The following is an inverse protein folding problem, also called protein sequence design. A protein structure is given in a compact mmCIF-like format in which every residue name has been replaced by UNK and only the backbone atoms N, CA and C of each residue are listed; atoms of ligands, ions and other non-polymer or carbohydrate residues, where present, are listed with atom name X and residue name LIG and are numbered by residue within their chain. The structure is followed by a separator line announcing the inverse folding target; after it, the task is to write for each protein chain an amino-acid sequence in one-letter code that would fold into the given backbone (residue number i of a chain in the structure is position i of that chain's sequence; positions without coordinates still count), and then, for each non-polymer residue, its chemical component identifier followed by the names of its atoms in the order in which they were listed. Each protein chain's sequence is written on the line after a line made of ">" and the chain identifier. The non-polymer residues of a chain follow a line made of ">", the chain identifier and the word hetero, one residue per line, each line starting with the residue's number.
data_IF_038429849386
#
_entry.id   IF_038429849386
#
_cell.length_a   1.000
_cell.length_b   1.000
_cell.length_c   1.000
_cell.angle_alpha   90.00
_cell.angle_beta   90.00
_cell.angle_gamma   90.00
#
_symmetry.space_group_name_H-M   'P 1'
#
loop_
_entity.id
_entity.type
_entity.pdbx_description
1 polymer ?
#
# COMPACT_ATOMS: atom_id res chain seq x y z
N UNK A 1 -28.08 6.33 37.01
CA UNK A 1 -29.59 5.42 37.46
C UNK A 1 -29.05 4.33 36.69
N UNK A 2 -28.65 3.40 37.04
CA UNK A 2 -28.08 1.83 37.29
C UNK A 2 -29.14 0.56 36.78
N UNK A 3 -29.62 0.86 35.94
CA UNK A 3 -30.34 -0.27 34.99
C UNK A 3 -29.42 -1.48 35.35
N UNK A 4 -28.82 -1.84 35.88
CA UNK A 4 -27.88 -3.37 36.11
C UNK A 4 -28.82 -3.80 37.24
N UNK A 5 -29.57 -5.27 37.64
CA UNK A 5 -30.45 -6.21 38.04
C UNK A 5 -31.81 -6.47 37.46
N UNK A 6 -32.36 -6.65 36.85
CA UNK A 6 -33.21 -7.62 36.83
C UNK A 6 -32.94 -8.82 36.04
N UNK A 7 -31.97 -10.06 36.37
CA UNK A 7 -31.98 -11.22 35.40
C UNK A 7 -33.20 -11.72 35.15
N UNK A 8 -34.59 -11.21 34.82
CA UNK A 8 -35.68 -11.64 34.32
C UNK A 8 -35.89 -11.17 32.90
N UNK A 9 -35.09 -10.37 32.84
CA UNK A 9 -35.11 -9.51 31.66
C UNK A 9 -34.66 -9.97 30.61
N UNK A 10 -34.53 -10.91 30.14
CA UNK A 10 -34.76 -12.32 28.96
C UNK A 10 -35.35 -11.48 28.11
N UNK A 11 -35.48 -10.17 27.40
CA UNK A 11 -36.27 -9.39 26.23
C UNK A 11 -35.63 -8.33 25.95
N UNK A 12 -35.94 -8.30 24.23
CA UNK A 12 -35.46 -6.89 23.53
C UNK A 12 -36.20 -5.43 23.98
N UNK A 13 -34.87 -4.62 24.73
CA UNK A 13 -34.97 -3.50 25.34
C UNK A 13 -36.62 -2.85 24.12
N UNK A 14 -37.39 -1.72 24.75
CA UNK A 14 -38.50 -0.82 23.98
C UNK A 14 -38.16 -0.24 22.99
N UNK A 15 -37.00 0.49 23.17
CA UNK A 15 -36.07 1.52 22.20
C UNK A 15 -35.37 1.03 21.44
N UNK A 16 -35.06 -0.43 21.37
CA UNK A 16 -34.38 -1.65 20.10
C UNK A 16 -34.78 -1.47 18.96
N UNK A 17 -33.87 -0.86 18.05
CA UNK A 17 -32.01 -1.01 17.67
C UNK A 17 -31.43 -0.12 18.39
N UNK A 18 -31.96 0.99 19.10
CA UNK A 18 -31.32 1.88 20.27
C UNK A 18 -30.76 1.14 21.04
N UNK A 19 -29.48 1.07 21.84
CA UNK A 19 -28.89 0.79 22.69
C UNK A 19 -28.50 1.09 23.65
N UNK A 20 -28.06 3.00 23.32
CA UNK A 20 -27.89 3.90 24.32
C UNK A 20 -28.10 5.60 24.27
N UNK A 21 -29.12 6.21 25.34
CA UNK A 21 -29.24 7.29 25.25
C UNK A 21 -28.70 8.30 26.07
N UNK A 22 -27.76 9.10 25.93
CA UNK A 22 -27.22 9.95 26.70
C UNK A 22 -27.47 11.59 26.51
N UNK A 23 -27.35 12.28 27.22
CA UNK A 23 -27.20 13.91 27.57
C UNK A 23 -25.92 14.24 28.00
N UNK A 24 -25.30 15.46 26.86
CA UNK A 24 -23.78 16.25 27.26
C UNK A 24 -24.65 17.49 28.06
N UNK A 25 -24.30 17.64 29.57
CA UNK A 25 -24.09 19.02 30.04
C UNK A 25 -23.23 19.40 29.71
N UNK A 26 -22.82 20.75 29.67
CA UNK A 26 -22.03 22.03 29.56
C UNK A 26 -22.74 22.63 29.84
N UNK A 27 -21.61 23.92 30.55
CA UNK A 27 -21.84 25.22 30.82
C UNK A 27 -20.51 25.84 31.45
N UNK A 28 -20.50 27.09 30.85
CA UNK A 28 -19.27 28.18 31.48
C UNK A 28 -19.12 28.55 32.63
N UNK A 29 -18.26 28.97 33.62
CA UNK A 29 -18.52 29.86 34.92
C UNK A 29 -18.16 31.19 34.62
N UNK A 30 -19.10 32.06 35.31
CA UNK A 30 -19.08 33.33 35.67
C UNK A 30 -17.69 33.62 36.52
N UNK A 31 -17.56 34.69 36.78
CA UNK A 31 -16.59 35.19 37.98
C UNK A 31 -16.98 34.73 39.52
N UNK A 32 -18.27 34.74 39.55
CA UNK A 32 -18.70 33.57 40.91
C UNK A 32 -18.73 32.30 41.06
N UNK A 33 -18.45 31.72 40.02
CA UNK A 33 -18.74 29.78 39.42
C UNK A 33 -19.49 29.96 39.38
N UNK A 34 -20.91 30.94 38.64
CA UNK A 34 -22.25 30.34 38.83
C UNK A 34 -22.26 29.67 37.41
N UNK A 35 -22.30 28.76 36.83
CA UNK A 35 -23.24 28.33 35.68
C UNK A 35 -23.77 29.46 34.80
N UNK A 36 -22.92 29.65 33.27
CA UNK A 36 -23.82 29.97 32.51
C UNK A 36 -23.88 29.26 31.24
N UNK A 37 -24.52 30.33 30.13
CA UNK A 37 -24.55 29.10 28.64
C UNK A 37 -25.23 27.81 29.10
N UNK A 38 -25.49 27.50 29.56
CA UNK A 38 -25.69 25.94 30.07
C UNK A 38 -26.83 25.35 28.62
N UNK A 39 -26.01 24.25 28.13
CA UNK A 39 -26.37 23.86 27.11
C UNK A 39 -26.37 22.18 27.28
N UNK A 40 -27.36 21.36 26.94
CA UNK A 40 -28.38 20.00 26.84
C UNK A 40 -28.54 19.68 25.86
N UNK A 41 -26.77 18.83 25.82
CA UNK A 41 -26.93 18.13 23.93
C UNK A 41 -27.61 16.66 23.78
N UNK A 42 -28.98 16.41 23.73
CA UNK A 42 -29.01 14.60 24.03
C UNK A 42 -28.95 14.11 22.70
N UNK A 43 -28.17 13.25 23.10
CA UNK A 43 -27.93 12.31 21.78
C UNK A 43 -28.30 10.91 21.95
N UNK A 44 -28.58 9.89 20.87
CA UNK A 44 -28.90 8.46 20.85
C UNK A 44 -28.32 7.90 20.00
N UNK A 45 -27.34 6.26 20.02
CA UNK A 45 -26.88 5.63 19.65
C UNK A 45 -27.60 4.34 19.17
N UNK A 46 -27.90 4.22 18.10
CA UNK A 46 -28.76 2.99 16.78
C UNK A 46 -27.65 2.17 16.35
N UNK A 47 -28.52 1.01 16.04
CA UNK A 47 -27.70 -0.16 14.80
C UNK A 47 -28.63 0.59 13.75
N UNK A 48 -27.44 0.58 12.40
CA UNK A 48 -27.73 1.89 11.32
C UNK A 48 -27.46 0.68 10.12
N UNK A 49 -28.32 -0.01 9.25
CA UNK A 49 -27.58 -0.26 8.05
C UNK A 49 -27.30 0.61 6.62
N UNK A 50 -26.46 0.48 6.21
CA UNK A 50 -26.34 1.38 4.57
C UNK A 50 -25.94 0.17 3.67
N UNK A 51 -27.56 0.70 2.69
CA UNK A 51 -27.03 -0.29 1.07
C UNK A 51 -26.29 0.96 0.20
N UNK A 52 -24.91 0.38 0.07
CA UNK A 52 -24.03 1.09 -0.58
C UNK A 52 -24.24 0.51 -2.59
N UNK A 53 -24.51 1.45 -2.80
CA UNK A 53 -24.37 1.60 -4.31
C UNK A 53 -23.38 2.09 -5.39
N UNK A 54 -23.10 1.71 -6.36
CA UNK A 54 -22.25 1.98 -7.16
C UNK A 54 -20.57 2.15 -6.82
N UNK A 55 -20.17 1.12 -6.34
CA UNK A 55 -18.64 1.22 -5.55
C UNK A 55 -17.63 1.52 -6.78
N UNK A 56 -16.75 2.31 -6.85
CA UNK A 56 -15.44 2.67 -7.27
C UNK A 56 -14.43 2.46 -6.64
N UNK A 57 -13.80 2.24 -7.32
CA UNK A 57 -12.28 2.07 -6.84
C UNK A 57 -11.06 3.17 -7.68
N UNK A 58 -10.56 3.74 -7.18
CA UNK A 58 -9.55 5.24 -8.14
C UNK A 58 -8.37 4.85 -7.47
N UNK A 59 -7.63 4.07 -8.02
CA UNK A 59 -6.48 3.93 -7.15
C UNK A 59 -6.01 3.33 -5.80
N UNK A 60 -5.53 3.88 -4.87
CA UNK A 60 -6.18 3.68 -3.51
C UNK A 60 -7.34 3.97 -2.46
N UNK A 61 -7.78 4.46 -3.66
CA UNK A 61 -9.13 5.27 -3.06
C UNK A 61 -10.51 4.42 -3.38
N UNK A 62 -11.55 4.06 -1.93
CA UNK A 62 -12.87 3.29 -2.17
C UNK A 62 -13.95 3.87 -2.01
N UNK A 63 -14.36 4.26 -2.69
CA UNK A 63 -15.90 5.14 -2.53
C UNK A 63 -17.50 4.42 -3.08
N UNK A 64 -18.02 4.98 -2.51
CA UNK A 64 -19.66 4.71 -3.07
C UNK A 64 -20.36 5.41 -3.90
N UNK A 65 -20.95 5.41 -4.22
CA UNK A 65 -21.75 6.89 -5.10
C UNK A 65 -22.94 7.42 -4.33
N UNK A 66 -23.41 6.07 -3.95
CA UNK A 66 -24.98 6.23 -3.34
C UNK A 66 -24.64 5.56 -2.01
N UNK A 67 -25.16 6.16 -0.68
CA UNK A 67 -24.86 5.12 0.61
C UNK A 67 -26.58 5.83 1.27
N UNK A 68 -27.36 4.88 0.94
CA UNK A 68 -28.56 5.08 1.24
C UNK A 68 -28.89 4.00 2.89
N UNK A 69 -29.57 4.97 4.05
CA UNK A 69 -29.20 4.27 5.35
C UNK A 69 -30.71 3.49 5.17
N UNK A 70 -30.54 2.21 5.79
CA UNK A 70 -32.07 1.23 5.45
C UNK A 70 -32.26 1.13 6.88
N UNK A 71 -33.47 1.60 7.29
CA UNK A 71 -34.40 1.68 8.28
C UNK A 71 -34.67 -0.12 8.70
N UNK A 72 -34.02 -0.07 10.15
CA UNK A 72 -33.84 -1.15 10.87
C UNK A 72 -34.79 -1.87 11.50
N UNK A 73 -36.28 -0.83 11.70
CA UNK A 73 -37.50 -0.60 12.03
C UNK A 73 -37.29 -0.90 13.47
N UNK A 74 -38.39 -0.72 14.25
CA UNK A 74 -38.44 -1.27 15.80
C UNK A 74 -38.22 -2.52 16.50
N UNK A 75 -38.14 -3.05 17.47
CA UNK A 75 -38.13 -4.32 17.79
C UNK A 75 -38.96 -5.40 17.82
N UNK A 76 -39.70 -5.09 16.94
CA UNK A 76 -40.96 -5.61 15.94
C UNK A 76 -39.81 -6.77 14.92
N UNK A 77 -39.10 -6.14 14.38
CA UNK A 77 -38.61 -6.72 13.35
C UNK A 77 -37.13 -7.89 13.35
N UNK A 78 -37.18 -7.64 14.30
CA UNK A 78 -35.89 -8.42 15.46
C UNK A 78 -36.83 -9.57 15.80
N UNK A 79 -36.11 -10.72 15.35
CA UNK A 79 -36.07 -11.78 16.17
C UNK A 79 -35.02 -12.25 17.48
N UNK A 80 -35.61 -12.92 18.49
CA UNK A 80 -34.42 -13.80 18.87
C UNK A 80 -34.53 -15.07 19.18
N UNK A 81 -33.78 -15.92 19.64
CA UNK A 81 -33.47 -17.27 19.34
C UNK A 81 -33.79 -18.24 21.08
N UNK A 82 -34.04 -17.26 21.88
CA UNK A 82 -34.56 -17.88 23.36
C UNK A 82 -34.33 -16.76 24.19
N UNK A 83 -34.13 -17.60 25.35
CA UNK A 83 -33.98 -17.09 27.12
C UNK A 83 -32.38 -16.97 27.72
N UNK A 84 -31.39 -16.81 26.94
CA UNK A 84 -30.16 -17.11 27.39
C UNK A 84 -28.72 -16.12 27.18
N UNK A 85 -28.02 -16.13 27.58
CA UNK A 85 -26.70 -15.15 27.08
C UNK A 85 -26.38 -15.69 26.20
N UNK A 86 -26.37 -16.24 25.45
CA UNK A 86 -25.71 -17.24 24.18
C UNK A 86 -26.56 -16.46 22.89
N UNK A 87 -27.68 -15.89 23.06
CA UNK A 87 -28.85 -16.04 22.28
C UNK A 87 -28.27 -14.68 21.01
N UNK A 88 -28.90 -15.12 20.57
CA UNK A 88 -28.84 -14.31 19.00
C UNK A 88 -29.78 -13.30 18.79
N UNK A 89 -29.73 -12.10 18.87
CA UNK A 89 -30.76 -10.77 17.98
C UNK A 89 -30.60 -11.22 16.67
N UNK A 90 -31.49 -11.33 16.43
CA UNK A 90 -31.42 -10.66 14.27
C UNK A 90 -32.37 -10.55 13.99
N UNK A 91 -32.28 -9.64 12.56
CA UNK A 91 -33.02 -9.52 11.83
C UNK A 91 -34.15 -10.20 10.74
N UNK A 92 -35.12 -10.78 10.56
CA UNK A 92 -35.51 -11.04 9.40
C UNK A 92 -34.88 -11.04 8.00
N UNK A 93 -34.13 -11.85 7.10
CA UNK A 93 -34.15 -11.06 5.95
C UNK A 93 -35.15 -11.16 4.83
N UNK A 94 -35.26 -10.12 5.05
CA UNK A 94 -36.70 -9.57 3.32
C UNK A 94 -35.90 -8.96 2.24
N UNK A 95 -36.43 -10.05 1.30
CA UNK A 95 -36.39 -9.71 -0.31
C UNK A 95 -37.23 -8.56 -0.38
N UNK A 96 -37.97 -7.97 0.33
CA UNK A 96 -38.94 -7.28 -0.62
C UNK A 96 -38.61 -5.41 0.44
N UNK A 97 -37.97 -5.86 1.63
CA UNK A 97 -37.59 -3.94 2.01
C UNK A 97 -36.03 -4.30 1.85
N UNK A 98 -35.12 -5.15 1.23
CA UNK A 98 -33.53 -5.24 1.36
C UNK A 98 -32.83 -5.45 2.53
N UNK A 99 -33.67 -6.02 3.67
CA UNK A 99 -32.88 -5.73 5.28
C UNK A 99 -32.62 -6.98 4.76
N UNK A 100 -30.81 -6.68 4.88
CA UNK A 100 -29.70 -7.71 5.37
C UNK A 100 -29.84 -8.17 6.82
N UNK A 101 -29.59 -9.79 7.02
CA UNK A 101 -29.89 -10.35 8.39
C UNK A 101 -28.42 -9.90 9.03
N UNK A 102 -28.64 -9.07 9.96
CA UNK A 102 -27.70 -8.55 11.06
C UNK A 102 -27.67 -9.63 12.26
N UNK A 103 -26.90 -9.63 12.73
CA UNK A 103 -26.94 -10.46 13.60
C UNK A 103 -26.07 -10.07 15.42
N UNK A 104 -26.77 -9.86 16.21
CA UNK A 104 -25.81 -9.73 17.66
C UNK A 104 -26.07 -10.47 18.73
N UNK A 105 -24.99 -10.85 19.67
CA UNK A 105 -25.26 -11.55 20.31
C UNK A 105 -26.27 -11.10 21.10
N UNK A 106 -26.76 -11.32 22.50
CA UNK A 106 -27.13 -10.40 23.78
C UNK A 106 -26.22 -10.09 24.77
N UNK A 107 -25.11 -10.82 24.82
CA UNK A 107 -24.02 -11.06 25.72
C UNK A 107 -23.32 -9.46 25.25
N UNK A 108 -22.89 -9.41 23.95
CA UNK A 108 -21.97 -8.19 23.02
C UNK A 108 -23.13 -7.26 23.18
N UNK A 109 -24.13 -7.28 23.02
CA UNK A 109 -25.47 -5.97 23.50
C UNK A 109 -25.28 -5.55 24.37
N UNK A 110 -24.95 -6.47 25.93
CA UNK A 110 -24.99 -6.23 27.28
C UNK A 110 -23.55 -5.60 27.63
N UNK A 111 -22.67 -6.13 26.61
CA UNK A 111 -21.24 -5.36 27.07
C UNK A 111 -21.04 -3.93 26.72
N UNK A 112 -21.67 -4.28 25.42
CA UNK A 112 -21.67 -2.50 24.90
C UNK A 112 -22.31 -1.85 25.53
N UNK A 113 -23.45 -2.17 26.47
CA UNK A 113 -24.42 -1.23 27.38
C UNK A 113 -23.48 -0.47 28.78
N UNK A 114 -23.13 -1.96 29.03
CA UNK A 114 -22.13 -1.53 30.13
C UNK A 114 -20.82 -0.90 29.74
N UNK A 115 -20.10 -0.82 29.00
CA UNK A 115 -19.27 0.42 27.80
C UNK A 115 -19.38 1.60 28.30
N UNK A 116 -20.44 2.59 27.58
CA UNK A 116 -21.24 3.36 27.77
C UNK A 116 -21.40 3.92 29.04
N UNK A 117 -22.08 3.03 29.78
CA UNK A 117 -22.42 3.67 31.40
C UNK A 117 -20.97 3.46 32.00
N UNK A 118 -20.04 2.97 31.67
CA UNK A 118 -18.59 2.77 32.36
C UNK A 118 -18.11 4.31 32.83
N UNK A 119 -17.19 4.47 33.74
CA UNK A 119 -16.48 5.60 34.02
C UNK A 119 -15.47 6.44 33.20
N UNK A 120 -15.26 5.74 31.76
CA UNK A 120 -14.74 6.31 30.96
C UNK A 120 -15.69 6.89 29.62
N UNK A 121 -17.22 6.70 30.30
CA UNK A 121 -18.17 8.01 28.90
C UNK A 121 -18.57 8.03 29.81
N UNK A 122 -19.84 7.73 30.79
CA UNK A 122 -20.52 8.55 31.72
C UNK A 122 -19.43 9.61 32.67
N UNK A 123 -18.72 10.68 32.08
CA UNK A 123 -17.83 11.48 32.84
C UNK A 123 -17.84 12.74 32.89
N UNK A 124 -17.73 13.33 34.03
CA UNK A 124 -17.65 15.06 34.08
C UNK A 124 -16.22 15.45 33.79
N UNK A 125 -16.02 16.82 33.37
CA UNK A 125 -15.00 17.26 33.54
C UNK A 125 -15.14 19.05 33.91
N UNK A 126 -14.61 19.29 34.58
CA UNK A 126 -14.51 20.54 35.30
C UNK A 126 -13.33 21.45 35.46
N UNK A 127 -13.49 22.44 34.59
CA UNK A 127 -12.30 23.50 34.59
C UNK A 127 -11.93 23.92 35.91
N UNK A 128 -10.87 24.69 36.13
CA UNK A 128 -10.00 25.72 37.38
C UNK A 128 -9.62 24.54 38.66
N UNK A 129 -9.81 24.85 39.49
CA UNK A 129 -9.19 23.98 40.86
C UNK A 129 -9.72 22.92 41.41
N UNK A 130 -10.25 22.04 40.35
CA UNK A 130 -11.27 21.03 40.72
C UNK A 130 -10.27 19.75 40.62
N UNK A 131 -10.10 18.64 41.36
CA UNK A 131 -9.49 17.04 41.03
C UNK A 131 -10.64 16.43 40.11
N UNK A 132 -10.23 16.48 38.94
CA UNK A 132 -10.78 15.42 38.29
C UNK A 132 -10.28 13.97 38.20
N UNK A 133 -10.99 13.19 38.72
CA UNK A 133 -10.55 11.74 38.79
C UNK A 133 -10.41 11.03 37.89
N UNK A 134 -11.29 10.93 36.44
CA UNK A 134 -11.99 9.76 35.57
C UNK A 134 -12.18 10.91 34.50
N UNK A 135 -11.02 11.71 34.00
CA UNK A 135 -11.40 12.38 32.42
C UNK A 135 -11.66 11.11 31.16
N UNK A 136 -11.89 10.87 31.23
CA UNK A 136 -12.28 9.62 30.64
C UNK A 136 -12.62 10.33 29.05
N UNK A 137 -13.86 10.29 28.04
CA UNK A 137 -14.26 11.26 27.30
C UNK A 137 -14.12 12.37 27.25
N UNK A 138 -14.81 13.03 28.51
CA UNK A 138 -15.48 14.18 29.00
C UNK A 138 -14.06 15.66 28.89
N UNK A 139 -12.60 15.09 29.25
CA UNK A 139 -12.09 16.54 28.61
C UNK A 139 -11.59 16.39 26.82
N UNK A 140 -12.00 15.46 26.14
CA UNK A 140 -11.94 15.50 24.69
C UNK A 140 -13.07 16.56 23.72
N UNK A 141 -14.30 16.45 25.12
CA UNK A 141 -15.66 16.88 24.74
C UNK A 141 -15.64 18.33 25.49
N UNK A 142 -14.12 19.02 26.32
CA UNK A 142 -14.41 20.14 26.50
C UNK A 142 -14.59 21.27 25.31
N UNK A 143 -14.42 22.47 25.97
CA UNK A 143 -14.65 23.53 24.67
C UNK A 143 -15.80 23.74 23.96
N UNK A 144 -15.61 24.73 23.10
CA UNK A 144 -16.15 25.15 21.49
C UNK A 144 -16.01 24.07 20.45
N UNK A 145 -16.61 22.86 20.48
CA UNK A 145 -16.44 21.74 19.54
C UNK A 145 -18.17 21.22 19.28
N UNK A 146 -18.22 20.54 17.74
CA UNK A 146 -19.37 20.54 17.16
C UNK A 146 -19.29 18.77 17.77
N UNK A 147 -20.44 18.88 18.83
CA UNK A 147 -20.70 17.53 19.42
C UNK A 147 -20.86 16.61 18.43
N UNK A 148 -22.58 17.08 17.77
CA UNK A 148 -22.85 16.37 16.68
C UNK A 148 -21.98 15.61 15.91
N UNK A 149 -20.96 16.47 15.33
CA UNK A 149 -19.51 15.42 14.12
C UNK A 149 -18.99 15.18 15.01
N UNK A 150 -18.44 15.08 16.71
CA UNK A 150 -17.77 14.44 17.63
C UNK A 150 -18.52 12.95 17.48
N UNK A 151 -19.19 13.11 17.47
CA UNK A 151 -20.05 11.28 18.07
C UNK A 151 -20.25 10.74 16.12
N UNK A 152 -20.47 11.30 15.17
CA UNK A 152 -20.78 10.81 13.93
C UNK A 152 -19.01 10.14 13.95
N UNK A 153 -18.31 11.22 14.28
CA UNK A 153 -17.06 10.38 14.07
C UNK A 153 -16.36 9.55 14.22
N UNK A 154 -17.32 8.96 16.04
CA UNK A 154 -17.11 8.17 16.74
C UNK A 154 -17.83 6.96 16.44
N UNK A 155 -18.77 7.08 15.82
CA UNK A 155 -19.91 6.31 15.46
C UNK A 155 -18.81 5.25 13.86
N UNK A 156 -18.65 6.44 13.19
CA UNK A 156 -18.07 6.01 12.25
C UNK A 156 -16.54 5.52 12.50
N UNK A 157 -15.58 5.63 13.76
CA UNK A 157 -14.42 4.62 14.01
C UNK A 157 -14.97 3.88 14.54
N UNK A 158 -16.25 3.43 15.24
CA UNK A 158 -16.51 2.23 15.97
C UNK A 158 -16.97 0.88 14.45
N UNK A 159 -17.29 2.08 13.73
CA UNK A 159 -18.19 1.08 12.14
C UNK A 159 -16.53 0.56 11.20
N UNK A 160 -15.76 1.30 11.04
CA UNK A 160 -14.68 1.38 10.32
C UNK A 160 -13.59 0.00 10.84
N UNK A 161 -13.70 0.56 12.73
CA UNK A 161 -13.15 -0.82 13.33
C UNK A 161 -13.98 -2.47 13.20
N UNK A 162 -15.29 -2.15 13.13
CA UNK A 162 -15.98 -3.69 13.05
C UNK A 162 -15.48 -4.11 11.47
N UNK A 163 -15.44 -3.27 10.55
CA UNK A 163 -15.11 -3.77 8.96
C UNK A 163 -13.62 -3.68 8.73
N UNK A 164 -12.56 -3.25 9.51
CA UNK A 164 -11.06 -4.12 9.94
C UNK A 164 -10.84 -4.86 11.13
N UNK A 165 -11.74 -5.03 11.65
CA UNK A 165 -11.23 -5.70 12.70
C UNK A 165 -10.51 -7.19 12.80
N UNK A 166 -10.46 -7.85 13.53
CA UNK A 166 -9.69 -9.53 13.64
C UNK A 166 -10.76 -10.15 13.14
N UNK A 167 -12.30 -10.07 13.36
CA UNK A 167 -13.19 -11.00 12.44
C UNK A 167 -13.57 -10.26 11.29
N UNK A 168 -12.92 -9.60 10.37
CA UNK A 168 -13.70 -8.90 9.02
C UNK A 168 -13.88 -9.89 8.16
N UNK A 169 -15.08 -9.85 7.16
CA UNK A 169 -15.26 -10.64 6.39
C UNK A 169 -14.46 -10.13 5.05
N UNK A 170 -13.75 -10.85 4.56
CA UNK A 170 -13.38 -10.47 3.23
C UNK A 170 -14.40 -10.27 2.53
N UNK A 171 -14.37 -8.81 1.51
CA UNK A 171 -15.22 -9.17 0.15
C UNK A 171 -14.31 -8.88 -0.64
N UNK A 172 -14.29 -10.19 -1.62
CA UNK A 172 -13.79 -10.77 -2.81
C UNK A 172 -14.15 -9.82 -3.69
N UNK A 173 -13.15 -8.76 -4.78
CA UNK A 173 -13.69 -7.80 -5.96
C UNK A 173 -12.82 -8.13 -6.73
N UNK A 174 -12.74 -7.93 -8.07
CA UNK A 174 -12.13 -8.26 -9.15
C UNK A 174 -11.35 -6.84 -9.51
N UNK A 175 -10.25 -6.56 -9.46
CA UNK A 175 -9.99 -5.04 -9.60
C UNK A 175 -9.23 -5.23 -11.08
N UNK A 176 -9.62 -4.47 -12.08
CA UNK A 176 -8.75 -4.37 -13.54
C UNK A 176 -8.05 -2.54 -13.65
N UNK A 177 -6.83 -3.12 -13.40
CA UNK A 177 -5.60 -2.24 -13.11
C UNK A 177 -4.76 -2.24 -14.44
N UNK A 178 -4.58 -1.30 -15.26
CA UNK A 178 -3.66 -0.68 -16.26
C UNK A 178 -2.23 -0.95 -15.99
N UNK A 179 -1.66 -2.01 -16.16
CA UNK A 179 -0.66 -2.31 -16.01
C UNK A 179 0.61 -1.83 -17.38
N UNK A 180 1.41 -1.47 -17.36
CA UNK A 180 2.16 -0.87 -18.13
C UNK A 180 2.92 -2.21 -19.07
N UNK A 181 2.68 -2.89 -19.81
CA UNK A 181 3.44 -4.02 -20.34
C UNK A 181 4.34 -3.73 -21.73
N UNK A 182 5.63 -3.99 -21.02
CA UNK A 182 6.16 -3.53 -22.07
C UNK A 182 6.79 -4.67 -23.16
N UNK A 183 6.06 -4.37 -24.50
CA UNK A 183 6.72 -5.77 -25.30
C UNK A 183 7.89 -5.48 -26.21
N UNK A 184 8.94 -5.99 -25.82
CA UNK A 184 10.19 -6.31 -27.10
C UNK A 184 9.96 -6.85 -28.11
N UNK A 185 10.17 -5.95 -28.90
CA UNK A 185 10.05 -5.98 -30.93
C UNK A 185 11.09 -7.35 -30.94
N UNK A 186 11.76 -8.10 -30.55
CA UNK A 186 12.47 -8.75 -31.25
C UNK A 186 13.51 -8.78 -32.62
N UNK A 187 12.39 -8.54 -33.49
CA UNK A 187 12.59 -7.91 -34.92
C UNK A 187 13.84 -7.21 -34.96
N UNK A 188 13.58 -6.12 -33.91
CA UNK A 188 15.06 -4.94 -33.87
C UNK A 188 16.07 -5.11 -33.92
N UNK A 189 16.40 -6.56 -32.87
CA UNK A 189 17.45 -6.81 -32.62
C UNK A 189 17.99 -7.86 -33.99
N UNK A 190 17.72 -7.81 -34.65
CA UNK A 190 17.95 -8.47 -36.10
C UNK A 190 18.87 -7.60 -36.80
N UNK A 191 19.01 -6.36 -36.61
CA UNK A 191 19.90 -5.41 -37.39
C UNK A 191 21.04 -5.79 -36.90
N UNK A 192 21.56 -5.40 -35.68
CA UNK A 192 22.92 -5.27 -34.64
C UNK A 192 23.20 -6.73 -34.54
N UNK A 193 22.50 -7.58 -34.43
CA UNK A 193 22.99 -8.86 -34.85
C UNK A 193 23.53 -8.92 -36.23
N UNK A 194 23.07 -8.88 -37.37
CA UNK A 194 23.64 -8.96 -38.40
C UNK A 194 25.10 -8.32 -38.92
N UNK A 195 25.35 -6.91 -38.20
CA UNK A 195 26.23 -6.33 -38.35
C UNK A 195 27.36 -6.69 -37.35
N UNK A 196 26.88 -7.30 -36.46
CA UNK A 196 28.32 -7.87 -35.25
C UNK A 196 28.70 -9.48 -36.57
N UNK A 197 27.65 -9.98 -36.69
CA UNK A 197 28.17 -11.27 -37.29
C UNK A 197 29.13 -10.93 -38.58
N UNK A 198 28.70 -10.30 -39.10
CA UNK A 198 29.21 -9.79 -40.50
C UNK A 198 30.32 -8.95 -40.64
N UNK A 199 30.52 -8.35 -38.92
CA UNK A 199 32.52 -7.90 -38.71
C UNK A 199 33.00 -9.20 -38.29
N UNK A 200 32.37 -9.75 -37.24
CA UNK A 200 33.29 -11.19 -36.62
C UNK A 200 33.84 -11.98 -37.96
N UNK A 201 33.11 -12.14 -39.37
CA UNK A 201 32.96 -13.02 -40.55
C UNK A 201 34.19 -12.15 -41.39
N UNK A 202 34.23 -10.53 -41.34
CA UNK A 202 35.18 -9.81 -41.97
C UNK A 202 36.55 -10.13 -41.59
N UNK A 203 36.43 -10.13 -39.83
CA UNK A 203 37.93 -9.95 -38.85
C UNK A 203 38.64 -11.29 -39.22
N UNK A 204 37.77 -12.78 -39.53
CA UNK A 204 38.39 -13.96 -39.35
C UNK A 204 38.97 -13.45 -41.12
N UNK A 205 38.21 -13.23 -41.86
CA UNK A 205 38.63 -13.61 -43.23
C UNK A 205 40.11 -12.78 -43.67
N UNK A 206 39.80 -11.56 -42.52
CA UNK A 206 41.13 -10.73 -42.88
C UNK A 206 41.96 -11.54 -42.55
N UNK A 207 42.12 -11.93 -41.32
CA UNK A 207 43.34 -12.69 -40.76
C UNK A 207 43.39 -13.80 -41.71
N UNK A 208 43.25 -14.67 -42.01
CA UNK A 208 43.07 -15.82 -42.78
C UNK A 208 43.52 -15.12 -44.31
N UNK A 209 43.26 -14.37 -44.72
CA UNK A 209 43.96 -13.72 -45.75
C UNK A 209 44.94 -13.06 -46.30
N UNK A 210 45.39 -12.57 -44.96
CA UNK A 210 46.75 -12.04 -44.44
C UNK A 210 47.58 -12.97 -43.91
N UNK A 211 47.20 -14.07 -43.34
CA UNK A 211 48.32 -15.32 -43.16
C UNK A 211 48.57 -16.37 -44.61
N UNK A 212 47.76 -16.18 -45.45
CA UNK A 212 47.42 -16.99 -46.87
C UNK A 212 48.57 -16.46 -47.43
N UNK A 213 48.30 -15.01 -47.80
CA UNK A 213 49.49 -13.74 -48.34
C UNK A 213 49.95 -13.31 -47.44
N UNK A 214 51.22 -14.05 -46.67
CA UNK A 214 52.51 -13.97 -46.10
C UNK A 214 53.72 -13.94 -47.01
N UNK A 215 53.47 -13.71 -47.90
CA UNK A 215 54.30 -13.56 -49.33
C UNK A 215 54.59 -11.99 -49.05
N UNK A 216 53.84 -11.21 -48.50
CA UNK A 216 53.97 -9.68 -48.50
C UNK A 216 55.47 -9.57 -48.09
N UNK A 217 56.46 -9.09 -48.55
CA UNK A 217 58.05 -8.18 -48.28
C UNK A 217 57.82 -7.16 -46.94
N UNK A 218 57.95 -7.41 -46.01
CA UNK A 218 58.47 -7.04 -44.62
C UNK A 218 58.27 -5.98 -44.18
N UNK A 219 59.16 -4.87 -45.56
CA UNK A 219 59.20 -3.54 -45.25
C UNK A 219 58.49 -3.03 -45.36
N UNK A 220 57.06 -3.16 -45.40
CA UNK A 220 55.63 -2.12 -45.48
C UNK A 220 55.16 -2.15 -43.91
N UNK A 221 55.18 -3.28 -43.45
CA UNK A 221 55.09 -3.09 -41.65
C UNK A 221 55.94 -2.65 -40.74
N UNK A 222 57.27 -3.02 -40.85
CA UNK A 222 57.92 -2.65 -39.60
C UNK A 222 59.33 -1.77 -40.46
N UNK A 223 59.75 -0.47 -39.25
CA UNK A 223 61.30 -0.08 -39.49
C UNK A 223 62.09 -0.85 -39.44
N UNK A 224 62.42 -1.91 -38.68
CA UNK A 224 62.93 -2.76 -38.73
C UNK A 224 63.77 -3.61 -40.20
N UNK A 225 62.73 -3.90 -40.45
CA UNK A 225 62.95 -4.57 -42.10
C UNK A 225 63.82 -3.56 -42.82
N UNK A 226 63.42 -2.55 -42.93
CA UNK A 226 63.98 -1.36 -43.74
C UNK A 226 65.82 -1.22 -43.57
N UNK A 227 66.06 -1.64 -42.33
CA UNK A 227 67.41 -1.43 -41.63
C UNK A 227 68.39 -2.57 -42.44
N UNK A 228 67.81 -4.00 -42.36
CA UNK A 228 68.23 -5.14 -42.93
C UNK A 228 68.53 -5.34 -44.41
N UNK A 229 68.42 -3.98 -45.01
CA UNK A 229 68.36 -4.24 -46.40
C UNK A 229 69.99 -3.65 -46.73
N UNK A 230 70.69 -4.71 -47.21
CA UNK A 230 71.93 -4.49 -47.90
C UNK A 230 71.63 -4.00 -49.59
N UNK A 231 72.32 -2.89 -49.97
CA UNK A 231 72.57 -1.96 -51.11
C UNK A 231 73.53 -3.25 -52.14
N UNK A 232 73.47 -3.80 -53.07
CA UNK A 232 74.57 -4.46 -53.77
C UNK A 232 74.96 -3.49 -55.01
N UNK A 233 75.82 -2.52 -55.03
CA UNK A 233 76.49 -1.54 -55.94
C UNK A 233 76.33 -2.09 -57.29
N UNK A 234 76.58 -3.13 -57.39
CA UNK A 234 76.46 -3.89 -58.98
C UNK A 234 75.26 -4.17 -59.85
N UNK A 235 74.05 -4.12 -58.81
CA UNK A 235 72.63 -4.60 -59.85
C UNK A 235 71.40 -3.17 -59.68
N UNK A 236 71.92 -2.35 -58.91
CA UNK A 236 71.10 -1.52 -58.63
C UNK A 236 69.54 -1.77 -57.79
N UNK A 237 69.43 -3.07 -57.15
CA UNK A 237 68.32 -4.12 -56.45
C UNK A 237 68.46 -4.05 -55.33
N UNK A 238 67.13 -3.76 -54.31
CA UNK A 238 67.60 -4.21 -53.27
C UNK A 238 67.34 -5.53 -52.72
N UNK A 239 68.23 -6.25 -52.34
CA UNK A 239 67.35 -7.57 -51.98
C UNK A 239 67.78 -7.90 -50.23
N UNK A 240 66.42 -8.25 -50.05
CA UNK A 240 66.49 -8.93 -48.62
C UNK A 240 66.61 -10.44 -48.52
N UNK A 241 67.72 -10.85 -47.80
CA UNK A 241 68.04 -12.43 -47.67
C UNK A 241 67.39 -13.15 -46.68
N UNK A 242 66.82 -11.78 -45.53
CA UNK A 242 65.99 -12.72 -44.72
C UNK A 242 64.21 -12.68 -44.60
N UNK A 243 63.93 -13.71 -44.86
CA UNK A 243 62.41 -13.58 -44.89
C UNK A 243 61.66 -13.83 -43.67
N UNK A 244 61.92 -13.81 -42.54
CA UNK A 244 61.73 -14.09 -40.55
C UNK A 244 61.80 -13.44 -40.08
N UNK A 245 60.95 -12.78 -39.04
CA UNK A 245 61.34 -11.69 -38.49
C UNK A 245 62.15 -12.46 -37.22
N UNK A 246 62.30 -13.70 -36.84
CA UNK A 246 62.41 -14.19 -35.57
C UNK A 246 64.36 -14.64 -35.46
N UNK A 247 64.39 -14.42 -37.09
CA UNK A 247 65.85 -14.48 -37.21
C UNK A 247 66.63 -13.58 -36.96
N UNK A 248 66.05 -12.07 -37.82
CA UNK A 248 66.55 -10.83 -37.18
C UNK A 248 66.82 -10.35 -36.38
N UNK A 249 65.60 -11.10 -35.29
CA UNK A 249 65.83 -10.62 -33.97
C UNK A 249 66.99 -11.25 -32.93
N UNK A 250 67.05 -12.71 -33.25
CA UNK A 250 68.58 -13.31 -32.83
C UNK A 250 69.73 -12.97 -33.65
N UNK A 251 69.90 -12.35 -34.76
CA UNK A 251 70.96 -12.14 -35.61
C UNK A 251 71.39 -10.41 -34.49
N UNK A 252 70.16 -9.73 -34.63
CA UNK A 252 70.89 -8.49 -33.34
C UNK A 252 71.28 -8.51 -31.95
N UNK A 253 70.81 -9.86 -31.16
CA UNK A 253 70.84 -9.58 -30.47
C UNK A 253 72.87 -10.27 -30.23
N UNK A 254 73.09 -11.54 -31.16
CA UNK A 254 74.13 -11.74 -31.15
C UNK A 254 75.57 -10.38 -31.98
N UNK A 255 74.81 -9.93 -32.06
CA UNK A 255 75.78 -8.46 -33.00
C UNK A 255 76.13 -7.71 -32.07
N UNK A 256 77.75 -7.58 -30.95
CA UNK A 256 78.03 -6.80 -30.51
C UNK A 256 78.10 -5.42 -31.74
N UNK A 257 77.97 -4.18 -31.31
CA UNK A 257 78.52 -3.42 -31.89
C UNK A 257 79.72 -2.49 -31.41
N UNK A 258 80.81 -2.40 -31.74
CA UNK A 258 81.93 -1.57 -31.22
C UNK A 258 81.80 -0.08 -32.03
N UNK A 259 81.37 0.67 -31.52
CA UNK A 259 81.77 2.01 -31.48
C UNK A 259 82.95 2.43 -31.83
N UNK A 260 83.43 2.89 -33.02
CA UNK A 260 84.65 4.05 -32.99
C UNK A 260 84.02 5.73 -33.08
#
# INVERSE_FOLDING_TARGET
>A
MSLLTDPRMFGKPETFPEFVRFALYRATPDYNFKPLNENITECSLSFAAYNYTDAQSNGTTFAFQNSQKVDLGGKELWGSNGNSYSDQLFTNESTADNLPRFIISWADFIALQNFFDSGFIATEWVDGNYENKELGVSAALAGDIDIGKRFEQMAVSMTDYLRSGPNMQMALGEKIDNVPFVSIRWWFFAGPAAIEAFALLFAVLTIFSNRKNSRVPLWKSSALAVLACEHEKKSGLLKTTVKNIKKIEKLAETSLVKLE
#
